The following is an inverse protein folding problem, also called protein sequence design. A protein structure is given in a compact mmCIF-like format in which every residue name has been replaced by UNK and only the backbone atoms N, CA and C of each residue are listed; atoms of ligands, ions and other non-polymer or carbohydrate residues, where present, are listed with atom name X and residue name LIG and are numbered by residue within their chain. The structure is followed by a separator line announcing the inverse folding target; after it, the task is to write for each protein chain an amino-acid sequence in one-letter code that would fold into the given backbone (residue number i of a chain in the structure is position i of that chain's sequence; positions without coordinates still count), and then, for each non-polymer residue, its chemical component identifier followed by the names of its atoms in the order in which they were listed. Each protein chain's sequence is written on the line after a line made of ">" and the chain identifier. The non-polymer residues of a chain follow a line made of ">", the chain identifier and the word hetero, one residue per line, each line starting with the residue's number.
data_IF_437541206703
#
_entry.id   IF_437541206703
#
_cell.length_a   1.000
_cell.length_b   1.000
_cell.length_c   1.000
_cell.angle_alpha   90.00
_cell.angle_beta   90.00
_cell.angle_gamma   90.00
#
_symmetry.space_group_name_H-M   'P 1'
#
loop_
_entity.id
_entity.type
_entity.pdbx_description
1 polymer ?
#
# COMPACT_ATOMS: atom_id res chain seq x y z
N UNK A 1 1.29 -22.90 -7.59
CA UNK A 1 1.37 -22.61 -6.18
C UNK A 1 2.70 -22.29 -5.52
N UNK A 2 4.00 -22.44 -6.29
CA UNK A 2 5.17 -21.93 -6.08
C UNK A 2 5.48 -20.59 -6.01
N UNK A 3 4.83 -19.49 -6.79
CA UNK A 3 5.16 -18.10 -6.88
C UNK A 3 4.79 -17.40 -5.80
N UNK A 4 3.39 -17.57 -5.17
CA UNK A 4 2.86 -17.23 -3.96
C UNK A 4 3.48 -17.72 -2.37
N UNK A 5 4.46 -18.55 -2.62
CA UNK A 5 5.42 -19.22 -1.02
C UNK A 5 6.28 -17.82 -1.34
N UNK A 6 7.04 -17.75 -2.65
CA UNK A 6 8.51 -17.07 -2.56
C UNK A 6 7.76 -15.41 -2.47
N UNK A 7 6.71 -14.84 -2.37
CA UNK A 7 6.26 -13.71 -2.44
C UNK A 7 6.30 -13.18 -0.80
N UNK A 8 5.45 -14.03 -0.18
CA UNK A 8 5.04 -13.81 1.27
C UNK A 8 6.33 -13.85 2.23
N UNK A 9 7.61 -14.95 1.61
CA UNK A 9 8.37 -15.10 2.55
C UNK A 9 9.57 -13.62 2.22
N UNK A 10 9.58 -13.43 1.12
CA UNK A 10 10.62 -12.39 0.76
C UNK A 10 9.63 -10.90 1.37
N UNK A 11 8.48 -10.77 1.80
CA UNK A 11 7.78 -9.75 2.59
C UNK A 11 8.20 -9.58 4.08
N UNK A 12 7.95 -11.17 4.60
CA UNK A 12 8.42 -11.28 5.90
C UNK A 12 10.07 -11.02 6.35
N UNK A 13 10.59 -11.23 5.15
CA UNK A 13 12.55 -10.92 5.29
C UNK A 13 12.51 -9.05 5.14
N UNK A 14 12.07 -8.61 4.22
CA UNK A 14 12.02 -7.16 4.77
C UNK A 14 11.42 -6.81 6.08
N UNK A 15 10.24 -6.97 6.07
CA UNK A 15 9.77 -6.54 7.37
C UNK A 15 10.60 -6.65 8.31
N UNK A 16 11.57 -8.08 8.33
CA UNK A 16 12.80 -7.97 9.39
C UNK A 16 12.37 -8.73 10.71
N UNK A 17 10.77 -9.32 10.92
CA UNK A 17 10.22 -10.30 11.68
C UNK A 17 9.19 -11.23 11.13
N UNK A 18 9.18 -12.27 12.15
CA UNK A 18 8.31 -13.10 11.93
C UNK A 18 6.94 -12.44 12.05
N UNK A 19 6.13 -13.01 11.26
CA UNK A 19 4.37 -12.01 11.25
C UNK A 19 3.79 -12.89 10.44
N UNK A 20 2.42 -13.14 10.62
CA UNK A 20 1.31 -13.30 9.94
C UNK A 20 0.58 -12.95 9.54
N UNK A 21 0.06 -12.70 8.39
CA UNK A 21 -1.08 -11.46 7.46
C UNK A 21 -2.58 -11.90 7.62
N UNK A 22 -3.03 -11.07 8.30
CA UNK A 22 -4.45 -11.19 8.04
C UNK A 22 -4.98 -9.56 7.16
N UNK A 23 -5.94 -10.08 6.00
CA UNK A 23 -6.78 -9.53 5.39
C UNK A 23 -7.68 -8.39 5.96
N UNK A 24 -7.16 -6.94 6.03
CA UNK A 24 -8.25 -5.99 6.58
C UNK A 24 -9.33 -5.45 5.60
N UNK A 25 -8.36 -5.09 4.35
CA UNK A 25 -9.85 -4.43 3.49
C UNK A 25 -9.09 -5.03 1.88
N UNK A 26 -9.88 -5.16 1.33
CA UNK A 26 -10.05 -5.79 -0.30
C UNK A 26 -10.71 -5.04 -1.43
N UNK A 27 -10.87 -3.46 -2.04
CA UNK A 27 -11.44 -3.30 -2.62
C UNK A 27 -12.11 -3.99 -3.82
N UNK A 28 -11.92 -5.33 -4.43
CA UNK A 28 -12.88 -6.23 -5.02
C UNK A 28 -14.27 -6.90 -3.73
N UNK A 29 -13.87 -7.00 -2.48
CA UNK A 29 -14.87 -7.38 -1.72
C UNK A 29 -15.60 -6.54 -1.09
N UNK A 30 -14.88 -5.05 -0.62
CA UNK A 30 -15.13 -4.31 0.47
C UNK A 30 -15.43 -3.11 -0.58
N UNK A 31 -15.70 -2.72 -1.77
CA UNK A 31 -15.83 -1.93 -2.49
C UNK A 31 -14.84 -0.98 -2.58
N UNK A 32 -14.26 0.28 -3.45
CA UNK A 32 -13.16 0.93 -3.41
C UNK A 32 -13.80 2.30 -2.66
N UNK A 33 -13.71 2.29 -1.47
CA UNK A 33 -14.07 3.33 -0.79
C UNK A 33 -12.88 3.86 0.52
N UNK A 34 -12.59 4.96 0.56
CA UNK A 34 -11.60 5.71 1.64
C UNK A 34 -12.04 5.50 2.87
N UNK A 35 -13.56 5.58 2.99
CA UNK A 35 -14.41 5.44 4.27
C UNK A 35 -14.29 4.27 4.92
N UNK A 36 -14.43 2.90 3.84
CA UNK A 36 -14.05 1.70 4.18
C UNK A 36 -12.76 1.00 4.63
N UNK A 37 -11.99 1.55 3.71
CA UNK A 37 -10.78 1.37 4.06
C UNK A 37 -10.17 2.36 5.27
N UNK A 38 -10.74 3.14 5.64
CA UNK A 38 -10.54 4.06 6.74
C UNK A 38 -11.06 2.95 8.47
N UNK A 39 -12.39 2.39 7.98
CA UNK A 39 -12.98 1.93 9.04
C UNK A 39 -12.27 0.06 9.15
N UNK A 40 -11.60 -0.27 8.58
CA UNK A 40 -10.96 -1.63 8.51
C UNK A 40 -9.42 -1.53 8.78
N UNK A 41 -8.50 -0.53 8.80
CA UNK A 41 -6.94 -0.21 7.96
C UNK A 41 -7.21 0.90 9.24
N UNK A 42 -7.57 1.91 9.97
CA UNK A 42 -7.36 2.67 11.16
C UNK A 42 -6.94 1.97 12.42
N UNK A 43 -5.84 2.22 13.18
CA UNK A 43 -5.44 1.96 14.88
C UNK A 43 -5.20 0.18 14.56
N UNK A 44 -4.69 -0.03 13.40
CA UNK A 44 -5.01 -2.00 13.21
C UNK A 44 -3.40 -2.58 12.87
N UNK A 45 -2.41 -1.10 13.81
CA UNK A 45 -0.88 -1.21 13.82
C UNK A 45 -0.30 -1.95 12.56
N UNK A 46 0.58 -1.92 12.22
CA UNK A 46 1.65 -2.56 11.03
C UNK A 46 0.96 -2.99 9.84
N UNK A 47 0.65 -2.43 8.94
CA UNK A 47 -0.29 -2.85 7.70
C UNK A 47 1.12 -2.83 6.90
N UNK A 48 0.43 -3.89 5.53
CA UNK A 48 1.26 -3.98 4.20
C UNK A 48 0.15 -3.59 3.28
N UNK A 49 0.13 -2.98 2.46
CA UNK A 49 -0.74 -2.54 1.42
C UNK A 49 0.01 -3.28 -0.34
N UNK A 50 -1.04 -3.74 -0.47
CA UNK A 50 -0.40 -4.51 -2.21
C UNK A 50 -1.22 -3.67 -2.94
N UNK A 51 -0.79 -3.57 -4.41
CA UNK A 51 -1.78 -2.52 -5.45
C UNK A 51 -1.05 -4.22 -6.50
N UNK A 52 -2.06 -4.06 -7.50
CA UNK A 52 -1.81 -4.99 -8.81
C UNK A 52 -2.49 -4.25 -9.55
N UNK A 53 -1.86 -3.87 -10.34
CA UNK A 53 -2.31 -3.01 -12.12
C UNK A 53 -2.53 -3.89 -13.00
N UNK A 54 -3.03 -3.69 -14.21
CA UNK A 54 -3.55 -4.27 -15.26
C UNK A 54 -2.42 -4.21 -16.15
N UNK A 55 -1.10 -3.98 -15.92
CA UNK A 55 -0.19 -3.65 -16.72
C UNK A 55 1.30 -5.22 -16.38
N UNK A 56 0.47 -5.99 -15.15
CA UNK A 56 1.13 -6.66 -14.05
C UNK A 56 2.44 -6.43 -13.13
N UNK A 57 1.94 -5.28 -13.33
CA UNK A 57 3.04 -4.66 -12.14
C UNK A 57 2.42 -4.54 -10.31
N UNK A 58 3.06 -4.95 -9.11
CA UNK A 58 2.73 -5.39 -8.28
C UNK A 58 3.74 -4.38 -7.08
N UNK A 59 3.18 -3.27 -7.13
CA UNK A 59 3.69 -2.30 -5.73
C UNK A 59 3.25 -2.73 -4.50
N UNK A 60 3.93 -2.56 -3.48
CA UNK A 60 3.60 -2.68 -1.78
C UNK A 60 4.07 -1.62 -1.51
N UNK A 61 3.35 -1.13 -0.56
CA UNK A 61 3.29 -0.25 0.69
C UNK A 61 3.73 -0.37 2.40
N UNK A 62 4.55 -0.51 3.01
CA UNK A 62 4.81 -0.88 4.50
C UNK A 62 4.38 0.33 5.60
N UNK A 63 3.54 0.40 6.32
CA UNK A 63 3.74 1.08 7.64
C UNK A 63 3.62 0.16 8.94
N UNK A 64 4.61 0.37 9.75
CA UNK A 64 4.91 0.23 11.12
C UNK A 64 4.17 0.73 11.79
N UNK A 65 3.51 1.78 11.49
CA UNK A 65 2.84 2.87 12.26
C UNK A 65 1.26 2.52 11.81
N UNK A 66 0.46 3.26 12.56
CA UNK A 66 -1.46 2.85 12.18
C UNK A 66 -1.33 3.49 11.35
N UNK A 67 -2.58 3.34 10.40
CA UNK A 67 -3.46 4.03 9.64
C UNK A 67 -4.02 5.35 10.71
N UNK A 68 -4.60 6.24 10.11
CA UNK A 68 -5.29 7.04 11.22
C UNK A 68 -6.15 8.30 9.83
N UNK A 69 -7.21 8.56 10.45
CA UNK A 69 -8.07 9.82 9.57
C UNK A 69 -8.00 11.34 9.80
N UNK A 70 -7.20 11.98 11.11
CA UNK A 70 -6.85 13.21 11.22
C UNK A 70 -6.27 14.03 10.09
N UNK A 71 -5.90 13.52 8.77
CA UNK A 71 -5.67 14.74 7.61
C UNK A 71 -4.49 15.12 7.79
N UNK A 72 -3.21 14.24 8.67
CA UNK A 72 -1.88 14.48 8.89
C UNK A 72 -0.81 13.37 7.89
N UNK A 73 0.22 13.84 7.66
CA UNK A 73 1.21 13.04 7.93
C UNK A 73 1.60 11.70 8.99
N UNK A 74 1.57 10.60 8.66
CA UNK A 74 2.22 9.20 9.35
C UNK A 74 3.84 9.58 9.42
N UNK A 75 4.51 9.33 10.66
CA UNK A 75 5.60 9.70 11.12
C UNK A 75 6.26 8.35 11.20
N UNK A 76 6.73 7.28 10.31
CA UNK A 76 7.57 6.06 10.01
C UNK A 76 8.78 5.64 9.83
N UNK A 77 9.60 5.77 10.37
CA UNK A 77 10.87 5.39 9.91
C UNK A 77 11.86 4.17 9.20
N UNK A 78 10.57 3.00 10.07
CA UNK A 78 10.12 2.07 9.43
C UNK A 78 9.69 1.97 8.26
N UNK A 79 9.12 2.61 7.77
CA UNK A 79 7.99 2.53 6.21
C UNK A 79 9.25 2.31 5.00
N UNK A 80 8.35 1.16 3.99
CA UNK A 80 9.22 1.06 2.72
C UNK A 80 8.30 1.01 1.86
N UNK A 81 8.73 1.53 0.50
CA UNK A 81 7.84 1.05 -0.90
C UNK A 81 8.41 -0.06 -1.22
N UNK A 82 7.81 -0.93 -2.24
CA UNK A 82 8.48 -1.95 -2.76
C UNK A 82 7.51 -2.40 -4.34
N UNK A 83 8.67 -2.68 -4.95
CA UNK A 83 7.82 -3.33 -6.19
C UNK A 83 8.48 -4.75 -6.14
N UNK A 84 7.42 -5.31 -6.28
CA UNK A 84 7.28 -7.51 -6.57
C UNK A 84 7.66 -7.53 -8.08
N UNK A 85 6.82 -7.03 -9.02
CA UNK A 85 6.91 -7.35 -10.45
C UNK A 85 6.77 -5.87 -11.05
N UNK A 86 7.57 -5.55 -12.33
CA UNK A 86 7.24 -4.86 -13.64
C UNK A 86 7.44 -5.44 -14.52
N UNK A 87 6.02 -4.86 -14.99
CA UNK A 87 5.49 -5.53 -16.66
C UNK A 87 5.21 -7.37 -16.54
N UNK A 88 5.21 -7.93 -15.66
CA UNK A 88 5.08 -9.64 -15.88
C UNK A 88 6.30 -10.00 -15.49
N UNK A 89 7.55 -9.33 -15.36
CA UNK A 89 8.60 -9.58 -15.05
C UNK A 89 9.21 -9.71 -13.50
N UNK A 90 9.66 -10.27 -12.61
CA UNK A 90 9.91 -10.64 -11.42
C UNK A 90 10.75 -9.56 -11.22
N UNK A 91 10.96 -8.38 -10.55
CA UNK A 91 12.38 -7.41 -10.85
C UNK A 91 12.07 -6.92 -8.76
N UNK A 92 12.61 -7.56 -7.96
CA UNK A 92 12.05 -7.44 -6.41
C UNK A 92 13.33 -5.63 -6.05
N UNK A 93 12.44 -4.96 -5.79
CA UNK A 93 13.45 -3.89 -5.66
C UNK A 93 12.73 -2.89 -4.38
N UNK A 94 13.24 -2.50 -3.11
CA UNK A 94 12.81 -2.00 -1.48
C UNK A 94 13.01 -0.67 -2.05
N UNK A 95 12.68 0.15 -1.66
CA UNK A 95 12.78 1.27 -1.24
C UNK A 95 12.85 2.01 -0.11
N UNK A 96 13.47 2.19 0.46
CA UNK A 96 13.38 2.45 2.12
C UNK A 96 13.04 3.77 2.22
N UNK A 97 12.49 4.13 3.12
CA UNK A 97 11.87 5.72 3.11
C UNK A 97 13.06 6.70 3.60
N UNK A 98 12.99 7.76 3.18
CA UNK A 98 14.39 8.45 3.11
C UNK A 98 13.76 9.86 3.97
N UNK A 99 12.51 10.28 3.68
CA UNK A 99 11.54 11.23 4.66
C UNK A 99 10.59 10.48 5.59
N UNK A 100 11.14 9.75 6.83
CA UNK A 100 10.40 9.00 7.91
C UNK A 100 8.83 10.08 8.27
N UNK A 101 9.18 11.56 8.06
CA UNK A 101 7.63 12.34 8.56
C UNK A 101 7.03 12.50 7.54
N UNK A 102 7.06 12.00 6.68
CA UNK A 102 5.82 11.67 5.24
C UNK A 102 5.92 10.49 4.57
N UNK A 103 6.15 9.33 5.49
CA UNK A 103 5.94 8.15 5.37
C UNK A 103 4.66 7.62 4.87
N UNK A 104 3.77 8.07 5.70
CA UNK A 104 2.40 8.04 4.77
C UNK A 104 1.73 9.59 5.21
N UNK A 105 0.19 8.49 4.59
CA UNK A 105 -0.95 10.41 4.72
C UNK A 105 -2.17 10.04 5.25
N UNK A 106 -3.15 9.68 6.40
CA UNK A 106 -3.53 9.61 6.90
C UNK A 106 -4.91 10.65 6.86
N UNK A 107 -5.86 11.01 5.76
CA UNK A 107 -6.17 11.56 5.23
C UNK A 107 -7.90 11.18 5.17
N UNK A 108 -8.46 10.78 5.94
CA UNK A 108 -9.64 9.96 5.63
C UNK A 108 -10.77 10.06 4.32
N UNK A 109 -10.18 10.73 3.74
CA UNK A 109 -11.02 10.90 2.26
C UNK A 109 -10.21 10.10 1.04
N UNK A 110 -9.23 10.10 1.87
CA UNK A 110 -7.89 8.93 0.57
C UNK A 110 -7.75 7.09 1.35
N UNK A 111 -7.45 6.61 -0.25
CA UNK A 111 -6.87 5.26 0.62
C UNK A 111 -5.22 5.50 1.20
N UNK A 112 -5.11 3.75 1.02
CA UNK A 112 -3.51 3.91 1.31
C UNK A 112 -2.72 5.04 0.64
N UNK A 113 -1.66 5.54 1.12
CA UNK A 113 -1.19 6.84 0.74
C UNK A 113 0.86 7.16 1.17
N UNK A 114 1.86 6.75 0.71
CA UNK A 114 2.65 6.91 1.16
C UNK A 114 3.63 8.57 0.25
N UNK A 115 4.45 8.51 1.12
CA UNK A 115 5.29 9.79 0.56
C UNK A 115 4.82 11.17 1.13
N UNK A 116 5.83 12.12 0.90
CA UNK A 116 5.19 13.70 0.37
C UNK A 116 5.08 13.84 -0.73
N UNK A 117 4.23 14.72 -1.45
CA UNK A 117 3.83 14.66 -2.68
C UNK A 117 3.08 13.67 -3.25
N UNK A 118 3.23 12.43 -2.77
CA UNK A 118 2.45 11.11 -2.68
C UNK A 118 3.71 10.78 -4.00
N UNK A 119 4.43 9.42 -2.98
CA UNK A 119 5.06 8.41 -3.66
C UNK A 119 4.18 7.48 -4.89
N UNK A 120 3.25 7.05 -3.65
CA UNK A 120 2.50 6.15 -4.14
C UNK A 120 1.23 6.76 -3.48
N UNK A 121 0.12 7.34 -4.18
CA UNK A 121 -1.23 7.60 -4.07
C UNK A 121 -1.88 6.68 -4.91
N UNK A 122 -3.02 5.94 -3.83
CA UNK A 122 -4.09 4.81 -4.45
C UNK A 122 -5.24 5.40 -5.05
N UNK A 123 -6.20 5.96 -4.23
CA UNK A 123 -7.11 6.38 -4.71
C UNK A 123 -7.80 7.53 -3.33
N UNK A 124 -9.20 8.59 -3.73
CA UNK A 124 -9.98 9.07 -3.01
C UNK A 124 -11.08 8.90 -2.84
N UNK A 125 -12.02 9.54 -1.85
CA UNK A 125 -13.46 9.18 -2.40
C UNK A 125 -13.64 7.39 -2.47
N UNK A 126 -14.84 7.76 -2.98
CA UNK A 126 -15.64 6.37 -3.85
C UNK A 126 -15.34 6.44 -5.11
N UNK A 127 -14.76 5.20 -5.44
CA UNK A 127 -14.89 4.80 -7.12
C UNK A 127 -15.40 3.82 -7.42
N UNK A 128 -16.83 3.90 -8.51
CA UNK A 128 -17.56 2.62 -8.77
C UNK A 128 -16.61 2.09 -9.62
N UNK A 129 -16.89 0.52 -9.99
CA UNK A 129 -16.42 -0.51 -10.28
C UNK A 129 -16.70 -0.52 -11.81
N UNK A 130 -15.74 -0.58 -12.99
CA UNK A 130 -15.83 -0.72 -14.26
C UNK A 130 -15.37 -1.88 -14.78
N UNK A 131 -16.42 -3.37 -15.05
CA UNK A 131 -16.13 -4.61 -14.77
C UNK A 131 -15.64 -5.31 -14.06
N UNK A 132 -14.88 -5.79 -13.90
CA UNK A 132 -14.30 -6.65 -12.93
C UNK A 132 -12.78 -5.36 -12.07
N UNK A 133 -12.42 -4.13 -12.78
CA UNK A 133 -12.05 -3.07 -11.79
C UNK A 133 -12.34 -2.49 -11.76
N UNK A 134 -11.43 -2.10 -10.83
CA UNK A 134 -11.71 -0.37 -10.21
C UNK A 134 -10.50 0.48 -10.74
N UNK A 135 -10.86 1.49 -11.64
CA UNK A 135 -10.00 2.49 -12.44
C UNK A 135 -9.53 3.61 -10.93
N UNK A 136 -8.57 2.90 -10.44
CA UNK A 136 -8.02 4.28 -9.14
C UNK A 136 -7.76 5.30 -9.83
N UNK A 137 -8.00 6.66 -9.07
CA UNK A 137 -7.28 7.90 -9.33
C UNK A 137 -6.68 7.65 -8.78
N UNK A 138 -5.50 7.58 -8.34
CA UNK A 138 -4.30 7.49 -7.73
C UNK A 138 -3.17 7.71 -8.87
N UNK A 139 -1.70 7.75 -8.18
CA UNK A 139 -1.07 7.71 -9.16
C UNK A 139 0.25 7.01 -8.29
N UNK A 140 1.85 6.46 -9.00
CA UNK A 140 2.60 6.42 -8.65
C UNK A 140 3.99 7.37 -9.10
N UNK A 141 4.32 8.40 -8.29
CA UNK A 141 5.42 9.06 -8.81
C UNK A 141 6.62 9.22 -7.92
N UNK A 142 8.05 9.17 -8.65
CA UNK A 142 8.87 9.51 -7.70
C UNK A 142 9.22 8.14 -6.98
N UNK A 143 9.04 7.19 -6.94
CA UNK A 143 9.72 5.80 -5.67
C UNK A 143 10.90 6.07 -6.46
N UNK A 144 12.16 5.75 -5.32
CA UNK A 144 13.11 5.88 -5.58
C UNK A 144 13.93 6.70 -5.66
N UNK A 145 13.79 7.94 -5.85
CA UNK A 145 14.30 9.49 -5.89
C UNK A 145 14.98 9.80 -4.91
#
# INVERSE_FOLDING_TARGET
>A
MAALLNQQDQLISWIGRPCVFRLLYKISTDGCSATKFHQKCDGQGATVTVLYNTNNTIYVGYLSQNWNSDGGYINDPNAFLFRLQYNGSSNPFQFPVSDAKHAGYGNGSYGPTFGCGHDLSTFYGNIAPQGINFPLNGYVDQIGR
#
